data_IF_251213733280
#
_entry.id   IF_251213733280
#
_cell.length_a   1.000
_cell.length_b   1.000
_cell.length_c   1.000
_cell.angle_alpha   90.00
_cell.angle_beta   90.00
_cell.angle_gamma   90.00
#
_symmetry.space_group_name_H-M   'P 1'
#
loop_
_entity.id
_entity.type
_entity.pdbx_description
1 polymer ?
#
# COMPACT_ATOMS: atom_id res chain seq x y z
N UNK A 1 5.87 15.64 11.60
CA UNK A 1 5.11 15.39 10.66
C UNK A 1 4.82 13.45 10.54
N UNK A 2 3.44 12.88 10.95
CA UNK A 2 3.45 11.73 11.16
C UNK A 2 3.08 11.02 9.75
N UNK A 3 3.21 10.28 9.98
CA UNK A 3 3.22 9.43 8.70
C UNK A 3 2.80 7.69 8.72
N UNK A 4 1.70 7.37 8.12
CA UNK A 4 0.67 6.09 8.43
C UNK A 4 1.08 5.67 7.02
N UNK A 5 1.66 4.29 6.70
CA UNK A 5 1.51 3.40 5.52
C UNK A 5 -0.22 2.35 6.13
N UNK A 6 -0.31 2.73 4.95
CA UNK A 6 -1.72 1.57 4.86
C UNK A 6 -1.81 0.81 3.63
N UNK A 7 -1.94 -0.49 3.52
CA UNK A 7 -2.32 -1.75 3.00
C UNK A 7 -3.03 -2.36 2.19
N UNK A 8 -3.76 -1.66 1.03
CA UNK A 8 -5.05 -2.13 0.67
C UNK A 8 -4.91 -3.89 0.34
N UNK A 9 -5.93 -4.51 0.98
CA UNK A 9 -5.59 -6.08 0.40
C UNK A 9 -7.20 -6.80 0.29
N UNK A 10 -7.04 -7.05 -0.97
CA UNK A 10 -8.54 -8.23 -1.45
C UNK A 10 -7.78 -9.36 -1.82
N UNK A 11 -9.34 -10.43 -1.46
CA UNK A 11 -8.90 -11.71 -1.73
C UNK A 11 -8.77 -11.86 -3.28
N UNK A 12 -9.82 -11.43 -3.91
CA UNK A 12 -9.81 -11.63 -5.06
C UNK A 12 -8.99 -10.88 -6.04
N UNK A 13 -8.45 -11.44 -7.02
CA UNK A 13 -7.04 -11.58 -7.65
C UNK A 13 -7.68 -11.70 -9.18
N UNK A 14 -7.75 -10.82 -10.44
CA UNK A 14 -8.59 -11.51 -11.64
C UNK A 14 -7.47 -12.27 -12.75
N UNK A 15 -5.87 -12.03 -12.20
CA UNK A 15 -5.02 -12.87 -12.27
C UNK A 15 -4.64 -14.16 -11.76
N UNK A 16 -4.74 -13.87 -11.02
CA UNK A 16 -4.13 -14.86 -9.83
C UNK A 16 -4.57 -15.31 -8.51
N UNK A 17 -5.56 -16.07 -8.28
CA UNK A 17 -6.33 -16.50 -7.06
C UNK A 17 -6.06 -16.14 -5.73
N UNK A 18 -6.17 -15.51 -4.65
CA UNK A 18 -5.29 -15.35 -3.28
C UNK A 18 -4.74 -14.79 -3.37
N UNK A 19 -4.07 -13.95 -4.46
CA UNK A 19 -3.00 -13.52 -4.93
C UNK A 19 -1.74 -13.26 -3.37
N UNK A 20 -2.84 -12.29 -1.85
CA UNK A 20 -1.97 -11.88 -1.13
C UNK A 20 -1.19 -12.91 0.15
N UNK A 21 -1.88 -14.18 -0.05
CA UNK A 21 -2.56 -15.22 0.53
C UNK A 21 -0.96 -15.96 0.32
N UNK A 22 -0.81 -16.17 -1.00
CA UNK A 22 0.43 -16.51 -1.71
C UNK A 22 1.89 -16.42 -1.37
N UNK A 23 2.48 -17.87 -1.02
CA UNK A 23 3.46 -17.99 -0.23
C UNK A 23 4.79 -17.11 -1.40
N UNK A 24 5.65 -16.74 -0.87
CA UNK A 24 6.82 -16.42 -0.99
C UNK A 24 7.95 -16.43 -0.42
N UNK A 25 9.04 -17.54 -0.70
CA UNK A 25 9.94 -17.85 0.46
C UNK A 25 9.62 -18.48 1.77
N UNK A 26 8.36 -19.42 1.79
CA UNK A 26 8.00 -19.43 3.40
C UNK A 26 6.75 -18.56 3.90
N UNK A 27 6.56 -17.12 3.21
CA UNK A 27 6.02 -16.29 3.88
C UNK A 27 4.51 -15.49 3.05
N UNK A 28 3.36 -15.38 3.46
CA UNK A 28 2.22 -14.96 2.59
C UNK A 28 2.80 -14.25 2.30
N UNK A 29 2.62 -13.18 0.53
CA UNK A 29 2.76 -11.85 0.10
C UNK A 29 2.47 -10.94 1.03
N UNK A 30 1.45 -10.55 1.18
CA UNK A 30 0.67 -9.02 2.07
C UNK A 30 1.65 -9.52 3.11
N UNK A 31 2.00 -10.61 4.29
CA UNK A 31 3.36 -10.43 5.38
C UNK A 31 4.36 -9.70 4.86
N UNK A 32 4.83 -10.50 3.80
CA UNK A 32 6.13 -9.43 3.47
C UNK A 32 5.85 -7.98 2.81
N UNK A 33 5.49 -8.04 2.12
CA UNK A 33 4.73 -6.49 2.43
C UNK A 33 5.10 -6.06 3.12
N UNK A 34 4.11 -6.13 4.38
CA UNK A 34 3.86 -5.45 5.69
C UNK A 34 4.95 -5.48 6.21
N UNK A 35 5.83 -6.43 6.36
CA UNK A 35 7.52 -6.36 6.89
C UNK A 35 8.74 -5.53 6.53
N UNK A 36 8.59 -5.49 5.03
CA UNK A 36 9.15 -4.91 4.65
C UNK A 36 9.19 -3.01 4.89
N UNK A 37 7.76 -2.71 4.84
CA UNK A 37 7.34 -1.08 5.88
C UNK A 37 7.87 -0.95 6.78
N UNK A 38 7.43 -2.23 7.50
CA UNK A 38 7.79 -2.12 9.35
C UNK A 38 9.94 -1.74 9.29
N UNK A 39 10.03 -3.00 8.31
CA UNK A 39 12.10 -2.16 8.65
C UNK A 39 12.84 -1.27 7.61
N UNK A 40 11.49 0.02 6.99
CA UNK A 40 11.95 1.30 6.55
C UNK A 40 11.99 1.72 8.13
N UNK A 41 10.90 2.03 9.38
CA UNK A 41 11.75 2.77 10.30
C UNK A 41 10.80 4.25 9.80
N UNK A 42 10.43 4.48 9.03
CA UNK A 42 9.68 5.74 8.34
C UNK A 42 8.34 5.76 8.57
N UNK A 43 7.47 5.19 9.47
CA UNK A 43 6.22 5.06 9.35
C UNK A 43 5.78 5.29 11.07
N UNK A 44 4.87 6.18 11.61
CA UNK A 44 4.65 6.10 13.22
C UNK A 44 3.82 4.83 13.07
N UNK A 45 2.99 4.30 11.68
CA UNK A 45 1.89 3.17 11.81
C UNK A 45 2.13 2.49 10.38
N UNK A 46 1.58 1.59 10.63
CA UNK A 46 1.59 0.36 9.31
C UNK A 46 0.39 -0.59 9.82
N UNK A 47 -0.56 -0.60 8.58
CA UNK A 47 -1.27 -1.36 8.87
C UNK A 47 -1.88 -1.72 7.15
N UNK A 48 -3.01 -3.39 7.85
CA UNK A 48 -3.50 -3.90 6.28
C UNK A 48 -4.96 -3.28 6.40
N UNK A 49 -5.52 -2.92 5.31
CA UNK A 49 -7.08 -2.65 5.34
C UNK A 49 -7.33 -4.00 4.28
N UNK A 50 -8.41 -4.84 4.49
CA UNK A 50 -8.93 -5.99 4.02
C UNK A 50 -10.14 -6.03 4.20
N UNK A 51 -11.28 -6.52 3.48
CA UNK A 51 -12.76 -6.83 3.62
C UNK A 51 -12.91 -8.72 3.08
N UNK A 52 -11.40 -9.29 3.55
CA UNK A 52 -11.52 -10.86 3.77
C UNK A 52 -11.40 -11.35 4.88
N UNK A 53 -11.85 -11.90 5.59
CA UNK A 53 -11.72 -12.30 6.79
C UNK A 53 -10.74 -13.68 6.55
N UNK A 54 -10.27 -14.54 5.29
CA UNK A 54 -9.60 -15.16 5.01
C UNK A 54 -8.03 -14.58 5.24
N UNK A 55 -7.69 -13.31 4.51
CA UNK A 55 -6.69 -12.60 5.35
C UNK A 55 -6.26 -12.21 6.57
N UNK A 56 -7.37 -11.66 7.29
CA UNK A 56 -7.57 -11.46 8.78
C UNK A 56 -7.28 -12.03 9.26
N UNK A 57 -7.43 -13.50 9.10
CA UNK A 57 -6.64 -14.76 9.76
C UNK A 57 -5.32 -15.02 9.75
N UNK A 58 -5.08 -14.74 8.96
CA UNK A 58 -3.62 -15.02 8.39
C UNK A 58 -2.78 -13.63 9.22
N UNK A 59 -3.35 -12.40 9.05
CA UNK A 59 -2.29 -11.17 9.41
C UNK A 59 -2.56 -11.84 11.48
N UNK A 60 -3.74 -12.13 11.75
CA UNK A 60 -3.89 -12.46 13.14
C UNK A 60 -2.52 -13.26 13.58
N UNK A 61 -2.74 -14.80 12.64
CA UNK A 61 -1.20 -15.10 13.03
C UNK A 61 0.18 -14.54 12.94
N UNK A 62 0.57 -13.81 12.10
CA UNK A 62 1.38 -12.70 12.28
C UNK A 62 1.66 -11.71 13.26
N UNK A 63 0.25 -11.44 14.18
CA UNK A 63 0.51 -10.37 14.99
C UNK A 63 0.65 -8.79 14.35
N UNK A 64 -0.09 -9.11 13.12
CA UNK A 64 -0.28 -7.77 12.12
C UNK A 64 -1.64 -6.88 12.48
N UNK A 65 -1.50 -5.37 12.56
CA UNK A 65 -2.25 -5.04 12.78
C UNK A 65 -2.94 -4.47 11.52
N UNK A 66 -4.87 -4.94 11.28
CA UNK A 66 -5.13 -4.59 10.27
C UNK A 66 -6.69 -4.25 10.97
N UNK A 67 -7.42 -3.60 10.02
CA UNK A 67 -8.93 -3.58 10.10
C UNK A 67 -9.48 -3.76 8.89
N UNK A 68 -11.05 -4.55 9.01
CA UNK A 68 -11.91 -5.07 8.46
C UNK A 68 -12.58 -4.52 7.73
N UNK A 69 -12.71 -3.63 6.35
CA UNK A 69 -13.97 -3.17 5.69
C UNK A 69 -15.23 -3.96 5.89
N UNK A 70 -16.18 -3.58 5.95
CA UNK A 70 -17.62 -4.15 5.93
C UNK A 70 -18.23 -3.32 4.57
N UNK A 71 -17.86 -2.34 3.67
CA UNK A 71 -17.91 -2.29 2.63
C UNK A 71 -16.98 -2.87 1.65
N UNK A 72 -18.36 -3.01 0.42
CA UNK A 72 -17.15 -2.87 -0.86
C UNK A 72 -16.52 -2.12 -1.65
N UNK A 73 -15.32 -2.04 -1.85
CA UNK A 73 -14.88 -0.72 -2.62
C UNK A 73 -14.37 -1.59 -3.94
N UNK A 74 -14.08 -0.38 -5.03
CA UNK A 74 -13.66 -0.81 -6.58
C UNK A 74 -12.32 -0.62 -6.30
N UNK A 75 -11.52 0.31 -5.94
CA UNK A 75 -10.22 0.32 -5.31
C UNK A 75 -10.07 0.47 -4.15
N UNK A 76 -8.37 0.14 -4.16
CA UNK A 76 -7.69 0.26 -2.71
C UNK A 76 -7.57 1.55 -1.91
N UNK A 77 -7.82 2.38 -3.06
CA UNK A 77 -7.98 3.80 -2.45
C UNK A 77 -9.12 4.18 -1.49
N UNK A 78 -10.05 3.67 -2.36
CA UNK A 78 -11.63 3.80 -1.51
C UNK A 78 -11.43 2.83 -0.43
N UNK A 79 -11.01 1.74 -0.08
CA UNK A 79 -10.85 1.26 1.06
C UNK A 79 -9.75 1.43 2.26
N UNK A 80 -8.94 2.56 1.51
CA UNK A 80 -8.08 3.18 2.41
C UNK A 80 -8.97 4.45 2.91
N UNK A 81 -9.44 4.95 2.05
CA UNK A 81 -10.45 6.43 2.28
C UNK A 81 -11.62 5.59 3.65
N UNK A 82 -12.23 4.68 4.13
CA UNK A 82 -12.98 4.18 4.83
C UNK A 82 -12.14 4.54 6.06
N UNK A 83 -10.83 4.19 6.47
CA UNK A 83 -10.39 4.53 7.66
C UNK A 83 -9.37 5.64 8.04
N UNK A 84 -9.65 6.59 7.06
CA UNK A 84 -8.58 7.74 7.29
C UNK A 84 -8.68 8.29 8.17
N UNK A 85 -9.74 8.20 9.47
CA UNK A 85 -10.21 8.98 10.31
C UNK A 85 -10.15 8.50 11.26
N UNK A 86 -9.49 6.83 11.35
CA UNK A 86 -9.34 6.56 12.40
C UNK A 86 -7.83 6.68 12.81
N UNK A 87 -6.90 7.03 11.39
CA UNK A 87 -6.02 7.75 12.23
C UNK A 87 -5.35 9.15 12.21
N UNK A 88 -4.61 9.94 12.83
CA UNK A 88 -3.75 11.03 13.43
C UNK A 88 -3.05 11.05 13.06
N UNK A 89 -2.64 11.49 11.92
CA UNK A 89 -1.89 11.72 11.04
C UNK A 89 -1.97 12.30 9.62
N UNK A 90 -0.80 13.10 9.17
CA UNK A 90 -0.50 14.46 7.97
C UNK A 90 -0.41 13.90 6.77
N UNK A 91 0.58 12.37 7.18
CA UNK A 91 0.18 11.93 6.05
C UNK A 91 0.18 10.52 5.62
N UNK A 92 -0.83 9.95 4.55
CA UNK A 92 -0.84 8.59 4.48
C UNK A 92 -0.29 8.38 2.86
N UNK A 93 0.44 7.21 3.25
CA UNK A 93 1.11 6.33 2.23
C UNK A 93 0.28 4.76 1.57
N UNK A 94 -0.19 4.94 0.53
CA UNK A 94 -1.11 3.93 0.28
C UNK A 94 0.31 2.78 -0.88
N UNK A 95 0.30 1.56 0.17
CA UNK A 95 0.87 0.82 -0.74
C UNK A 95 0.42 -0.80 -0.94
N UNK A 96 0.67 -0.82 -2.22
CA UNK A 96 -0.53 -2.01 -2.44
C UNK A 96 0.35 -3.47 -1.79
N UNK A 97 -0.64 -4.08 -1.69
CA UNK A 97 -0.30 -5.24 -0.99
C UNK A 97 0.63 -6.42 -1.65
N UNK A 98 0.57 -6.23 -3.22
CA UNK A 98 1.60 -7.07 -3.70
C UNK A 98 2.83 -6.41 -4.12
N UNK A 99 3.51 -5.35 -3.23
CA UNK A 99 4.70 -4.86 -3.73
C UNK A 99 5.61 -5.25 -2.39
N UNK A 100 6.12 -6.35 -2.29
CA UNK A 100 7.19 -7.06 -1.04
C UNK A 100 8.48 -6.16 -1.19
N UNK A 101 9.03 -6.09 -2.70
CA UNK A 101 10.23 -5.38 -2.62
C UNK A 101 10.49 -4.14 -2.97
N UNK A 102 9.19 -3.27 -2.75
CA UNK A 102 9.00 -1.75 -2.36
C UNK A 102 10.50 -1.29 -1.54
N UNK A 103 11.40 -0.25 -2.52
CA UNK A 103 12.83 0.13 -1.52
C UNK A 103 12.46 1.50 -1.10
N UNK A 104 12.88 0.99 0.07
CA UNK A 104 13.36 2.50 1.11
C UNK A 104 13.62 3.95 0.42
N UNK A 105 14.47 4.08 -0.36
CA UNK A 105 14.67 5.33 -1.44
C UNK A 105 13.65 5.77 -2.24
N UNK A 106 12.20 4.99 -2.38
CA UNK A 106 11.30 5.53 -2.96
C UNK A 106 9.87 6.21 -2.16
N UNK A 107 10.14 5.50 -0.91
CA UNK A 107 9.58 5.92 -0.20
C UNK A 107 10.10 7.82 0.69
N UNK A 108 10.85 7.52 0.69
CA UNK A 108 12.06 8.61 1.29
C UNK A 108 11.87 9.86 0.22
N UNK A 109 11.73 9.79 -0.87
CA UNK A 109 11.83 10.69 -1.81
C UNK A 109 10.03 11.47 -1.88
N UNK A 110 8.77 10.41 -1.78
CA UNK A 110 6.95 10.55 -1.42
C UNK A 110 7.31 11.57 -0.09
N UNK A 111 8.21 11.72 0.81
CA UNK A 111 8.22 12.17 2.12
C UNK A 111 9.21 13.34 1.93
N UNK A 112 9.86 13.25 1.29
CA UNK A 112 10.71 14.86 0.78
C UNK A 112 10.06 15.57 0.31
N UNK A 113 9.50 15.28 -1.02
CA UNK A 113 8.10 15.94 -1.45
C UNK A 113 7.57 16.96 -0.44
N UNK A 114 7.00 16.14 0.02
CA UNK A 114 6.00 16.70 1.19
C UNK A 114 6.69 17.72 2.33
N UNK A 115 8.02 17.66 3.07
CA UNK A 115 8.59 17.81 3.75
C UNK A 115 9.00 19.32 2.91
N UNK A 116 8.99 19.56 1.29
CA UNK A 116 9.69 20.82 0.97
C UNK A 116 7.95 21.49 0.67
N UNK A 117 6.90 21.17 0.92
CA UNK A 117 6.36 21.48 0.29
C UNK A 117 5.78 22.97 1.68
N UNK A 118 6.31 23.96 1.60
CA UNK A 118 5.93 24.75 2.90
C UNK A 118 4.72 26.00 3.05
N UNK A 119 3.69 25.78 1.69
CA UNK A 119 2.81 26.15 1.09
C UNK A 119 1.91 25.60 1.41
N UNK A 120 1.93 24.65 1.64
CA UNK A 120 0.60 23.12 1.96
C UNK A 120 0.05 23.24 0.68
N UNK A 121 0.46 22.96 -0.62
CA UNK A 121 -0.47 23.27 -1.98
C UNK A 121 -0.32 21.73 -2.36
N UNK A 122 0.53 20.89 -1.82
CA UNK A 122 0.65 18.95 -2.75
C UNK A 122 -0.55 18.69 -1.79
N UNK A 123 -1.48 17.97 -2.92
CA UNK A 123 -2.17 16.62 -2.06
C UNK A 123 -2.09 15.77 -2.23
N UNK A 124 -1.36 15.47 -3.50
CA UNK A 124 -0.87 13.43 -3.95
C UNK A 124 0.35 13.80 -4.15
N UNK A 125 1.38 12.82 -4.25
CA UNK A 125 1.88 12.80 -4.61
C UNK A 125 2.15 10.98 -5.51
N UNK A 126 2.73 10.49 -6.74
CA UNK A 126 2.79 9.37 -6.77
C UNK A 126 4.12 9.03 -7.60
N UNK A 127 4.52 8.02 -7.57
CA UNK A 127 6.17 7.79 -8.08
C UNK A 127 5.89 7.60 -9.49
N UNK A 128 7.04 7.89 -10.71
CA UNK A 128 6.88 7.37 -11.73
C UNK A 128 8.26 7.22 -12.39
N UNK A 129 8.80 6.50 -13.49
CA UNK A 129 9.63 6.26 -13.94
C UNK A 129 9.24 6.60 -15.83
N UNK A 130 10.41 7.08 -16.25
CA UNK A 130 10.09 7.05 -17.80
C UNK A 130 10.25 5.97 -18.33
N UNK A 131 9.38 5.04 -19.27
CA UNK A 131 9.31 4.29 -19.83
C UNK A 131 9.43 4.59 -21.76
N UNK A 132 10.04 3.51 -22.27
CA UNK A 132 10.11 3.47 -23.76
C UNK A 132 8.53 3.65 -24.35
N UNK A 133 7.85 4.06 -25.39
CA UNK A 133 7.07 4.63 -26.22
C UNK A 133 6.29 3.17 -26.86
N UNK A 134 7.12 1.99 -26.87
CA UNK A 134 6.43 0.51 -27.11
C UNK A 134 6.41 -0.09 -26.15
N UNK A 135 6.71 0.37 -24.46
CA UNK A 135 6.47 -0.27 -23.90
C UNK A 135 5.00 0.50 -22.93
N UNK A 136 5.00 1.68 -23.43
CA UNK A 136 3.90 2.51 -23.33
C UNK A 136 2.59 1.82 -23.76
N UNK A 137 2.52 1.51 -25.07
CA UNK A 137 1.79 0.85 -25.79
C UNK A 137 0.69 -0.23 -25.08
N UNK A 138 1.71 -1.31 -24.19
CA UNK A 138 1.15 -2.43 -23.53
C UNK A 138 0.17 -2.01 -22.69
N UNK A 139 -1.47 -2.27 -22.37
CA UNK A 139 -2.41 -2.82 -21.71
C UNK A 139 -2.01 -2.62 -20.24
N UNK A 140 -1.14 -3.43 -20.22
CA UNK A 140 -1.26 -3.86 -18.40
C UNK A 140 0.29 -2.87 -18.00
N UNK A 141 0.47 -1.75 -18.59
CA UNK A 141 1.48 -1.08 -17.98
C UNK A 141 0.87 0.42 -17.82
N UNK A 142 0.56 1.07 -16.16
CA UNK A 142 -0.27 2.17 -15.81
C UNK A 142 0.65 3.18 -16.37
N UNK A 143 -0.18 4.48 -16.67
CA UNK A 143 0.57 5.52 -17.66
C UNK A 143 0.29 6.45 -16.56
N UNK A 144 0.66 7.77 -16.03
CA UNK A 144 0.46 9.01 -15.49
C UNK A 144 0.67 10.13 -16.85
N UNK A 145 -0.53 11.02 -17.10
CA UNK A 145 -0.59 11.67 -17.94
C UNK A 145 -0.66 13.19 -17.44
#
# INVERSE_FOLDING_TARGET
MSIVALIPARLDSTRLQKKMLKNIGGTPLIVKTFTNLINFKLFDEVAVITDSLEISTVLDKYSIKHFISKKIHDTGTDRIAEFVDSFDCEIIINVQGDEPFLKINQIEKIIEVFNNDHKNEIDVVSLMIKIDKDIAKKSNVVKVS
#
